data_IF_832194909533
#
_entry.id   IF_832194909533
#
_cell.length_a   1.000
_cell.length_b   1.000
_cell.length_c   1.000
_cell.angle_alpha   90.00
_cell.angle_beta   90.00
_cell.angle_gamma   90.00
#
_symmetry.space_group_name_H-M   'P 1'
#
loop_
_entity.id
_entity.type
_entity.pdbx_description
1 polymer ?
#
# COMPACT_ATOMS: atom_id res chain seq x y z
N UNK A 1 -9.71 8.31 -24.60
CA UNK A 1 -10.15 9.12 -23.54
C UNK A 1 -9.61 8.24 -22.55
N UNK A 2 -8.57 8.43 -21.51
CA UNK A 2 -8.11 7.86 -20.13
C UNK A 2 -9.66 8.13 -19.27
N UNK A 3 -10.09 7.00 -19.32
CA UNK A 3 -11.27 6.97 -17.91
C UNK A 3 -10.33 7.26 -16.78
N UNK A 4 -10.79 8.59 -16.03
CA UNK A 4 -10.01 8.94 -14.96
C UNK A 4 -10.86 8.05 -13.93
N UNK A 5 -10.36 6.76 -13.48
CA UNK A 5 -10.44 6.52 -12.31
C UNK A 5 -10.39 7.00 -11.33
N UNK A 6 -11.18 7.49 -10.38
CA UNK A 6 -10.78 8.18 -8.95
C UNK A 6 -10.70 6.76 -8.27
N UNK A 7 -9.69 7.08 -7.66
CA UNK A 7 -9.16 6.06 -6.33
C UNK A 7 -9.20 7.11 -5.04
N UNK A 8 -9.75 6.10 -4.05
CA UNK A 8 -9.25 6.56 -2.61
C UNK A 8 -8.39 5.34 -2.07
N UNK A 9 -7.68 6.02 -1.04
CA UNK A 9 -6.54 5.43 -0.79
C UNK A 9 -6.55 5.57 1.09
N UNK A 10 -6.73 4.20 1.79
CA UNK A 10 -6.42 4.14 3.56
C UNK A 10 -5.19 3.45 3.61
N UNK A 11 -4.52 3.80 4.79
CA UNK A 11 -3.17 3.49 4.82
C UNK A 11 -2.97 3.64 6.60
N UNK A 12 -2.92 2.11 7.06
CA UNK A 12 -2.31 2.17 8.62
C UNK A 12 -1.22 1.42 8.85
N UNK A 13 -0.19 2.22 9.82
CA UNK A 13 1.22 1.71 10.06
C UNK A 13 0.59 0.44 11.34
N UNK A 14 0.62 -0.72 10.41
CA UNK A 14 0.36 -2.07 11.75
C UNK A 14 2.23 -2.34 12.71
N UNK A 15 2.99 -2.02 12.15
CA UNK A 15 4.21 -2.00 12.63
C UNK A 15 5.07 -0.95 12.70
N UNK A 16 6.02 -0.51 13.20
CA UNK A 16 7.08 0.88 12.75
C UNK A 16 8.60 0.30 13.89
N UNK A 17 9.83 -0.07 13.35
CA UNK A 17 10.76 0.76 14.16
C UNK A 17 11.59 1.22 13.18
N UNK A 18 13.01 1.53 13.87
CA UNK A 18 14.11 2.60 12.78
C UNK A 18 14.45 2.51 11.82
N UNK A 19 14.31 0.74 11.37
CA UNK A 19 14.81 0.29 9.78
C UNK A 19 13.48 -0.34 9.31
N UNK A 20 12.72 -0.95 9.44
CA UNK A 20 11.56 -1.30 8.76
C UNK A 20 10.32 -0.72 9.45
N UNK A 21 9.11 -0.64 8.42
CA UNK A 21 7.84 -0.25 8.95
C UNK A 21 6.78 -1.36 8.11
N UNK A 22 5.57 -1.56 8.35
CA UNK A 22 4.92 -2.50 7.68
C UNK A 22 3.41 -1.88 7.80
N UNK A 23 2.85 -1.86 6.60
CA UNK A 23 1.91 -0.22 6.34
C UNK A 23 0.68 -1.89 5.35
N UNK A 24 -0.26 -1.57 5.89
CA UNK A 24 -1.62 -2.12 5.33
C UNK A 24 -2.37 -0.82 4.43
N UNK A 25 -2.46 -1.16 3.77
CA UNK A 25 -3.15 0.17 2.44
C UNK A 25 -3.66 -0.61 1.99
N UNK A 26 -5.25 0.32 1.66
CA UNK A 26 -6.07 -0.22 0.86
C UNK A 26 -6.60 0.65 -0.43
N UNK A 27 -7.16 -0.01 -1.52
CA UNK A 27 -7.41 0.89 -2.50
C UNK A 27 -8.74 0.62 -2.90
N UNK A 28 -9.29 2.10 -2.93
CA UNK A 28 -10.83 1.64 -3.33
C UNK A 28 -10.86 2.70 -4.69
N UNK A 29 -11.30 1.55 -5.73
CA UNK A 29 -11.46 1.49 -7.49
C UNK A 29 -12.94 2.35 -7.71
N UNK A 30 -12.97 3.67 -7.88
CA UNK A 30 -14.67 4.29 -8.26
C UNK A 30 -14.89 4.20 -9.93
N UNK A 31 -13.95 2.84 -10.40
CA UNK A 31 -14.52 2.71 -11.99
C UNK A 31 -15.12 0.73 -11.83
N UNK A 32 -15.43 0.56 -11.08
CA UNK A 32 -15.69 -1.03 -11.46
C UNK A 32 -14.67 -1.84 -11.30
N UNK A 33 -13.44 -1.79 -10.80
CA UNK A 33 -12.50 -2.25 -10.39
C UNK A 33 -12.51 -2.89 -8.96
N UNK A 34 -12.15 -4.09 -8.56
CA UNK A 34 -12.27 -4.56 -7.14
C UNK A 34 -11.24 -3.97 -6.33
N UNK A 35 -12.11 -3.45 -5.20
CA UNK A 35 -10.90 -2.80 -4.19
C UNK A 35 -10.04 -4.04 -3.98
N UNK A 36 -8.56 -3.29 -3.69
CA UNK A 36 -7.27 -4.09 -2.85
C UNK A 36 -6.48 -3.76 -2.17
N UNK A 37 -6.72 -4.75 -1.27
CA UNK A 37 -5.84 -4.57 0.09
C UNK A 37 -4.12 -5.59 0.23
N UNK A 38 -3.06 -4.34 0.28
CA UNK A 38 -1.96 -5.11 0.52
C UNK A 38 -1.19 -4.76 2.00
N UNK A 39 -0.75 -6.01 1.97
CA UNK A 39 0.92 -5.40 3.35
C UNK A 39 2.05 -4.95 2.88
N UNK A 40 2.63 -3.53 2.86
CA UNK A 40 3.62 -2.99 2.57
C UNK A 40 4.47 -3.06 3.59
N UNK A 41 5.84 -3.53 3.22
CA UNK A 41 6.99 -3.58 4.34
C UNK A 41 7.92 -2.50 3.55
N UNK A 42 8.01 -1.45 3.74
CA UNK A 42 9.41 -0.43 3.95
C UNK A 42 10.44 -0.58 4.60
N UNK A 43 11.53 -0.88 3.81
CA UNK A 43 12.87 -0.69 4.45
C UNK A 43 13.85 0.51 3.89
N UNK A 44 14.59 0.70 5.41
CA UNK A 44 15.06 2.16 5.35
C UNK A 44 16.71 1.41 4.67
N UNK A 45 16.99 2.01 3.36
CA UNK A 45 18.53 2.06 2.51
C UNK A 45 19.26 3.36 2.89
N UNK A 46 20.04 3.51 2.40
CA UNK A 46 21.43 4.53 2.54
C UNK A 46 20.29 5.48 1.23
N UNK A 47 19.53 4.88 0.32
CA UNK A 47 18.98 5.96 -0.38
C UNK A 47 16.91 6.27 -0.32
N UNK A 48 17.00 6.25 1.31
CA UNK A 48 15.99 6.46 1.60
C UNK A 48 14.79 4.87 2.19
N UNK A 49 13.81 5.47 2.04
CA UNK A 49 12.62 4.18 2.30
C UNK A 49 12.56 3.64 0.74
N UNK A 50 12.29 1.84 1.00
CA UNK A 50 12.27 1.01 -0.26
C UNK A 50 11.10 0.10 -0.23
N UNK A 51 9.70 -0.06 -1.39
CA UNK A 51 9.14 -1.57 -0.70
C UNK A 51 10.09 -2.63 -0.63
N UNK A 52 10.51 -3.38 0.32
CA UNK A 52 10.89 -4.85 0.30
C UNK A 52 9.94 -5.86 0.13
N UNK A 53 8.53 -6.28 0.59
CA UNK A 53 7.88 -6.98 0.51
C UNK A 53 6.33 -6.21 -0.12
N UNK A 54 5.38 -6.86 -0.79
CA UNK A 54 4.19 -6.39 -1.31
C UNK A 54 3.19 -7.83 -1.46
N UNK A 55 2.99 -8.14 0.04
CA UNK A 55 1.89 -8.90 -0.22
C UNK A 55 0.35 -8.67 -0.08
N UNK A 56 -0.33 -9.17 -0.97
CA UNK A 56 -1.85 -9.15 -1.23
C UNK A 56 -2.50 -9.71 -0.41
N UNK A 57 -3.60 -9.13 0.44
CA UNK A 57 -4.21 -10.04 1.66
C UNK A 57 -5.56 -10.29 0.93
N UNK A 58 -6.01 -11.24 1.49
CA UNK A 58 -7.30 -11.99 1.11
C UNK A 58 -8.17 -11.17 1.76
N UNK A 59 -9.43 -10.36 1.23
CA UNK A 59 -10.81 -10.44 2.05
C UNK A 59 -11.51 -11.28 2.98
#
# INVERSE_FOLDING_TARGET
MHENTEVDTAVEVAASTAHSIWVDVTWTYHGGALDERNMYQLVRTDEGWKIAVLTPLEY
#
